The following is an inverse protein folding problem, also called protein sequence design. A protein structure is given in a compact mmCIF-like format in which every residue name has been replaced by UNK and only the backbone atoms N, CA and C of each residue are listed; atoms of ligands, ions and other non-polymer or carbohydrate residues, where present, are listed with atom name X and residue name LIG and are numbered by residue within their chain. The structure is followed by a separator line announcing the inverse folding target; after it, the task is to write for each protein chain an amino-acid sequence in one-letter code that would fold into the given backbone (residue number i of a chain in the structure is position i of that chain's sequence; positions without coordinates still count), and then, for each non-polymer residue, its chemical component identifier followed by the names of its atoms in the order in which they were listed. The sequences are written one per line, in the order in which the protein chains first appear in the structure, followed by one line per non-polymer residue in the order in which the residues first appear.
data_IF_972184289028
#
_entry.id   IF_972184289028
#
_cell.length_a   1.000
_cell.length_b   1.000
_cell.length_c   1.000
_cell.angle_alpha   90.00
_cell.angle_beta   90.00
_cell.angle_gamma   90.00
#
_symmetry.space_group_name_H-M   'P 1'
#
loop_
_entity.id
_entity.type
_entity.pdbx_description
1 polymer ?
#
# COMPACT_ATOMS: atom_id res chain seq x y z
N UNK A 1 -11.64 -11.21 -10.92
CA UNK A 1 -10.49 -11.73 -9.64
C UNK A 1 -9.52 -11.03 -9.90
N UNK A 2 -8.77 -10.70 -9.15
CA UNK A 2 -7.69 -9.55 -9.56
C UNK A 2 -6.46 -10.45 -8.60
N UNK A 3 -5.57 -10.79 -9.43
CA UNK A 3 -4.40 -11.48 -8.97
C UNK A 3 -2.58 -10.64 -9.61
N UNK A 4 -2.03 -11.41 -8.87
CA UNK A 4 -0.57 -10.97 -9.19
C UNK A 4 0.25 -11.90 -8.61
N UNK A 5 1.28 -11.70 -9.45
CA UNK A 5 2.67 -13.40 -9.56
C UNK A 5 3.21 -13.15 -8.06
N UNK A 6 4.58 -12.94 -7.86
CA UNK A 6 5.47 -12.43 -7.08
C UNK A 6 5.75 -11.25 -7.23
N UNK A 7 6.03 -10.58 -5.79
CA UNK A 7 5.92 -9.11 -5.60
C UNK A 7 5.17 -8.40 -4.45
N UNK A 8 4.85 -7.04 -4.29
CA UNK A 8 4.01 -6.28 -3.22
C UNK A 8 2.22 -6.23 -2.79
N UNK A 9 2.60 -6.94 -2.09
CA UNK A 9 0.76 -6.28 -1.58
C UNK A 9 1.08 -5.28 -0.27
N UNK A 10 0.52 -3.83 -1.41
CA UNK A 10 0.74 -3.01 -0.21
C UNK A 10 -1.36 -2.18 -0.20
N UNK A 11 -1.49 -2.42 1.43
CA UNK A 11 -2.33 -1.61 1.85
C UNK A 11 -2.31 -0.32 2.28
N UNK A 12 -2.70 0.25 1.28
CA UNK A 12 -2.42 2.43 1.75
C UNK A 12 -3.43 2.74 2.32
N UNK A 13 -2.87 3.36 3.41
CA UNK A 13 -3.81 4.56 4.07
C UNK A 13 -3.35 5.86 3.43
N UNK A 14 -4.16 6.86 3.18
CA UNK A 14 -4.13 8.06 2.56
C UNK A 14 -4.91 9.28 4.14
N UNK A 15 -3.44 9.88 4.32
CA UNK A 15 -3.68 11.23 5.08
C UNK A 15 -4.23 12.05 4.98
N UNK A 16 -5.42 13.10 5.81
CA UNK A 16 -6.14 14.41 5.21
C UNK A 16 -4.86 15.20 4.48
N UNK A 17 -3.75 15.34 4.71
CA UNK A 17 -2.79 16.13 4.48
C UNK A 17 -2.01 15.69 3.07
N UNK A 18 -2.20 14.40 3.04
CA UNK A 18 -1.47 13.65 1.75
C UNK A 18 -1.61 14.50 0.45
N UNK A 19 -0.43 14.76 -0.23
CA UNK A 19 -0.77 15.76 -1.59
C UNK A 19 0.22 15.08 -2.54
N UNK A 20 0.43 15.12 -4.05
CA UNK A 20 1.15 14.49 -4.89
C UNK A 20 2.73 14.42 -4.42
N UNK A 21 2.90 15.59 -3.80
CA UNK A 21 4.42 15.21 -3.50
C UNK A 21 4.59 14.54 -2.33
N UNK A 22 3.82 13.93 -1.58
CA UNK A 22 4.26 12.96 -1.14
C UNK A 22 3.57 11.32 -1.35
N UNK A 23 2.36 11.68 -2.83
CA UNK A 23 2.27 10.53 -3.10
C UNK A 23 3.64 9.69 -3.78
N UNK A 24 4.68 10.68 -4.86
CA UNK A 24 5.41 10.98 -5.77
C UNK A 24 6.60 10.10 -5.11
N UNK A 25 7.22 10.51 -3.73
CA UNK A 25 8.08 10.26 -2.44
C UNK A 25 7.75 8.77 -2.22
N UNK A 26 6.53 8.53 -1.80
CA UNK A 26 5.98 7.49 -1.08
C UNK A 26 6.41 5.92 -2.44
N UNK A 27 6.20 6.36 -3.39
CA UNK A 27 6.13 5.85 -4.73
C UNK A 27 7.32 5.28 -4.85
N UNK A 28 8.57 6.69 -5.28
CA UNK A 28 9.88 6.40 -5.40
C UNK A 28 10.68 5.33 -4.17
N UNK A 29 9.31 5.51 -3.20
CA UNK A 29 10.24 4.43 -1.57
C UNK A 29 9.72 3.33 -2.23
N UNK A 30 8.88 2.73 -2.42
CA UNK A 30 8.02 1.35 -2.49
C UNK A 30 8.84 0.97 -3.99
N UNK A 31 9.10 1.56 -4.96
CA UNK A 31 9.32 0.92 -6.45
C UNK A 31 10.96 0.73 -5.87
N UNK A 32 11.56 1.56 -5.11
CA UNK A 32 13.53 1.33 -4.75
C UNK A 32 13.58 0.32 -3.72
N UNK A 33 12.53 0.21 -2.85
CA UNK A 33 12.99 -0.39 -2.10
C UNK A 33 13.17 -1.70 -1.78
N UNK A 34 14.77 -2.01 -1.70
CA UNK A 34 15.44 -3.63 -1.68
C UNK A 34 14.59 -3.94 -0.94
N UNK A 35 13.78 -5.69 -0.77
CA UNK A 35 13.13 -6.10 0.06
C UNK A 35 13.42 -7.65 -0.75
N UNK A 36 13.69 -7.76 -1.91
CA UNK A 36 13.52 -9.22 -2.28
C UNK A 36 14.99 -9.66 -2.35
N UNK A 37 15.04 -10.83 -2.43
CA UNK A 37 16.75 -11.85 -2.75
C UNK A 37 17.28 -11.06 -3.56
N UNK A 38 18.42 -10.36 -3.42
CA UNK A 38 19.18 -10.44 -5.05
C UNK A 38 20.66 -11.13 -4.36
N UNK A 39 21.23 -11.02 -5.16
CA UNK A 39 22.55 -12.11 -5.54
C UNK A 39 22.94 -12.79 -4.05
N UNK A 40 23.21 -13.58 -3.89
CA UNK A 40 23.73 -14.46 -2.81
C UNK A 40 22.80 -14.43 -1.64
N UNK A 41 21.06 -14.15 -1.61
CA UNK A 41 20.44 -14.34 -0.38
C UNK A 41 20.36 -12.88 0.57
N UNK A 42 20.80 -11.83 -0.06
CA UNK A 42 21.00 -10.65 0.17
C UNK A 42 19.55 -10.11 -0.18
N UNK A 43 18.83 -9.03 0.80
CA UNK A 43 17.73 -8.13 0.56
C UNK A 43 18.10 -7.08 -0.49
N UNK A 44 18.49 -7.31 -1.45
CA UNK A 44 19.44 -6.10 -2.52
C UNK A 44 18.53 -6.20 -3.59
N UNK A 45 17.40 -7.00 -3.70
CA UNK A 45 17.30 -6.19 -5.06
C UNK A 45 15.58 -5.63 -4.49
N UNK A 46 14.69 -4.61 -5.94
CA UNK A 46 13.19 -4.07 -5.59
C UNK A 46 12.49 -5.19 -6.53
N UNK A 47 11.54 -4.47 -6.47
CA UNK A 47 10.23 -4.72 -7.43
C UNK A 47 10.41 -4.75 -8.55
N UNK A 48 10.72 -3.69 -8.60
CA UNK A 48 11.33 -3.22 -10.47
C UNK A 48 12.19 -4.33 -10.81
N UNK A 49 13.80 -4.29 -10.15
CA UNK A 49 14.79 -5.42 -10.69
C UNK A 49 14.35 -6.38 -10.71
N UNK A 50 13.74 -7.13 -9.83
CA UNK A 50 13.30 -8.86 -9.99
C UNK A 50 11.91 -9.03 -11.07
N UNK A 51 11.54 -7.55 -11.87
CA UNK A 51 10.23 -7.66 -12.72
C UNK A 51 8.90 -8.28 -11.52
N UNK A 52 8.74 -7.77 -10.74
CA UNK A 52 7.51 -8.07 -9.58
C UNK A 52 6.49 -7.47 -10.07
N UNK A 53 5.23 -7.72 -9.73
CA UNK A 53 3.73 -6.97 -9.48
C UNK A 53 3.48 -6.32 -7.58
N UNK A 54 2.81 -5.58 -8.75
CA UNK A 54 1.98 -4.54 -7.37
C UNK A 54 0.54 -4.97 -7.31
N UNK A 55 0.02 -5.57 -6.14
CA UNK A 55 -1.62 -5.35 -5.40
C UNK A 55 -2.07 -3.69 -4.37
N UNK A 56 -2.08 -2.87 -5.20
CA UNK A 56 -2.36 -2.11 -4.33
C UNK A 56 -4.01 -1.79 -3.48
N UNK A 57 -3.98 -1.63 -2.87
CA UNK A 57 -5.18 -1.59 -1.77
C UNK A 57 -5.29 -0.75 -0.78
N UNK A 58 -6.69 -0.22 -1.46
CA UNK A 58 -7.19 0.87 -0.33
C UNK A 58 -7.52 0.78 0.94
N UNK A 59 -6.81 1.43 1.92
CA UNK A 59 -7.46 0.60 3.32
C UNK A 59 -8.11 2.39 3.91
N UNK A 60 -9.08 1.89 4.88
CA UNK A 60 -9.76 2.84 5.58
C UNK A 60 -8.60 3.26 6.41
N UNK A 61 -8.52 4.72 7.11
CA UNK A 61 -7.44 5.02 8.16
C UNK A 61 -8.30 4.85 9.12
N UNK A 62 -8.11 3.73 9.85
CA UNK A 62 -8.83 3.97 11.31
C UNK A 62 -8.07 4.11 12.73
N UNK A 63 -9.12 4.72 13.56
CA UNK A 63 -8.46 5.05 14.98
C UNK A 63 -9.22 4.19 15.71
N UNK A 64 -8.34 3.66 16.54
CA UNK A 64 -8.82 2.78 18.07
C UNK A 64 -8.98 3.45 18.94
N UNK A 65 -10.79 4.09 18.85
CA UNK A 65 -11.43 4.77 19.97
C UNK A 65 -11.55 4.15 21.09
N UNK A 66 -10.72 4.61 22.21
CA UNK A 66 -10.29 3.67 23.65
C UNK A 66 -11.66 4.89 24.67
N UNK A 67 -13.00 4.35 24.79
CA UNK A 67 -13.60 5.07 25.46
C UNK A 67 -13.66 4.22 27.39
N UNK A 68 -13.72 5.61 28.44
CA UNK A 68 -13.26 5.28 29.99
C UNK A 68 -14.32 4.08 30.08
N UNK A 69 -15.62 4.11 29.56
CA UNK A 69 -17.07 3.36 29.57
C UNK A 69 -16.79 2.27 28.88
N UNK A 70 -17.50 1.05 28.33
CA UNK A 70 -17.65 0.59 27.31
C UNK A 70 -16.37 -0.20 26.69
N UNK A 71 -17.05 -0.90 25.69
CA UNK A 71 -15.91 -1.50 24.49
C UNK A 71 -15.03 -0.57 23.50
N UNK A 72 -13.61 -0.93 22.93
CA UNK A 72 -13.19 0.02 22.07
C UNK A 72 -13.53 -0.24 20.81
N UNK A 73 -13.37 0.28 19.71
CA UNK A 73 -14.20 0.90 18.72
C UNK A 73 -13.38 0.83 17.70
N UNK A 74 -13.27 0.75 16.27
CA UNK A 74 -12.45 1.65 15.43
C UNK A 74 -13.10 2.42 14.40
N UNK A 75 -13.02 3.21 14.42
CA UNK A 75 -13.51 4.53 13.94
C UNK A 75 -12.73 4.61 12.71
N UNK A 76 -13.57 5.74 11.75
CA UNK A 76 -12.97 6.34 10.32
C UNK A 76 -12.32 7.37 11.06
N UNK A 77 -10.64 7.39 10.79
CA UNK A 77 -10.04 9.10 10.74
C UNK A 77 -10.59 10.11 9.44
N UNK A 78 -10.62 9.60 8.59
CA UNK A 78 -11.25 10.47 7.09
C UNK A 78 -12.67 10.78 7.17
N UNK A 79 -12.65 11.60 7.23
CA UNK A 79 -13.95 12.43 7.00
C UNK A 79 -14.25 13.05 5.47
N UNK A 80 -12.84 12.71 4.15
CA UNK A 80 -13.16 13.31 3.00
C UNK A 80 -12.52 11.77 2.12
N UNK A 81 -13.27 11.16 1.68
CA UNK A 81 -13.87 9.48 0.96
C UNK A 81 -13.16 9.90 -0.37
N UNK A 82 -13.23 11.23 -0.78
CA UNK A 82 -12.95 11.53 -2.07
C UNK A 82 -11.57 12.30 -2.12
N UNK A 83 -11.03 12.54 -1.45
CA UNK A 83 -9.54 13.00 -1.63
C UNK A 83 -9.14 11.76 -0.89
N UNK A 84 -9.06 11.17 -0.30
CA UNK A 84 -8.50 9.64 -0.03
C UNK A 84 -8.43 9.02 -1.38
N UNK A 85 -9.19 8.86 -1.91
CA UNK A 85 -9.59 7.76 -3.34
C UNK A 85 -9.05 8.52 -4.55
N UNK A 86 -9.24 9.88 -4.36
CA UNK A 86 -7.90 10.58 -5.40
C UNK A 86 -6.23 10.61 -5.63
N UNK A 87 -5.85 10.35 -4.26
CA UNK A 87 -4.48 10.35 -3.43
C UNK A 87 -4.62 8.39 -4.02
N UNK A 88 -5.15 8.13 -3.53
CA UNK A 88 -5.15 6.63 -4.07
C UNK A 88 -4.63 6.48 -5.35
N UNK A 89 -6.00 7.16 -6.30
CA UNK A 89 -5.74 6.77 -7.81
C UNK A 89 -4.24 7.47 -8.21
N UNK A 90 -4.26 8.59 -7.93
CA UNK A 90 -2.53 9.35 -8.00
C UNK A 90 -1.88 8.42 -7.63
N UNK A 91 -1.30 7.93 -6.83
CA UNK A 91 -0.11 6.91 -6.13
C UNK A 91 -0.20 5.38 -6.80
N UNK A 92 -1.23 5.12 -7.82
CA UNK A 92 -1.37 4.16 -8.14
C UNK A 92 -0.88 4.20 -9.64
N UNK A 93 -0.54 5.81 -10.26
CA UNK A 93 -0.72 6.51 -11.57
C UNK A 93 1.61 6.64 -11.52
N UNK A 94 1.51 6.72 -10.10
CA UNK A 94 2.99 6.94 -9.98
C UNK A 94 3.28 6.02 -9.95
N UNK A 95 3.22 4.85 -8.95
CA UNK A 95 3.99 3.50 -9.10
C UNK A 95 4.28 2.96 -10.41
N UNK A 96 2.93 3.12 -11.35
CA UNK A 96 2.42 2.80 -12.54
C UNK A 96 4.05 3.37 -13.87
N UNK A 97 4.43 4.37 -13.61
CA UNK A 97 5.19 5.07 -14.28
C UNK A 97 6.72 4.53 -13.59
N UNK A 98 6.70 3.89 -12.80
CA UNK A 98 7.78 2.80 -12.59
C UNK A 98 8.13 1.65 -13.39
N UNK A 99 7.15 1.46 -14.20
CA UNK A 99 7.21 0.38 -15.40
C UNK A 99 6.76 -1.21 -14.49
N UNK A 100 5.99 -0.72 -13.33
CA UNK A 100 5.65 -1.70 -12.72
C UNK A 100 4.47 -1.97 -12.93
N UNK A 101 3.97 -3.30 -13.66
CA UNK A 101 2.21 -3.76 -13.09
C UNK A 101 1.79 -3.58 -12.30
N UNK A 102 0.82 -2.77 -11.73
CA UNK A 102 -0.03 -2.34 -10.92
C UNK A 102 -1.79 -3.16 -10.57
N UNK A 103 -1.91 -3.70 -10.22
CA UNK A 103 -3.27 -4.29 -9.89
C UNK A 103 -3.80 -3.45 -8.52
N UNK A 104 -5.03 -3.34 -8.70
CA UNK A 104 -6.07 -2.97 -7.71
C UNK A 104 -7.07 -2.96 -7.14
N UNK A 105 -7.02 -2.65 -6.00
CA UNK A 105 -8.77 -3.05 -5.20
C UNK A 105 -9.78 -2.55 -5.51
N UNK A 106 -10.50 -2.35 -4.71
CA UNK A 106 -11.55 -1.32 -5.30
C UNK A 106 -12.02 -0.30 -3.75
N UNK A 107 -11.96 0.67 -3.84
CA UNK A 107 -12.36 1.45 -3.01
C UNK A 107 -13.62 1.66 -2.45
N UNK A 108 -13.88 1.71 -0.92
CA UNK A 108 -14.88 1.66 -0.29
C UNK A 108 -15.43 0.54 -0.11
N UNK A 109 -15.10 -0.47 -0.92
CA UNK A 109 -15.22 -2.10 -1.32
C UNK A 109 -15.47 -2.83 0.11
N UNK A 110 -15.96 -4.08 0.40
CA UNK A 110 -15.60 -4.95 1.23
C UNK A 110 -15.18 -6.08 0.49
N UNK A 111 -13.58 -6.15 0.77
CA UNK A 111 -12.79 -7.23 0.14
C UNK A 111 -12.36 -8.40 0.94
N UNK A 112 -12.01 -9.33 0.20
CA UNK A 112 -11.16 -10.74 0.81
C UNK A 112 -9.97 -10.58 -0.14
N UNK A 113 -9.12 -10.42 0.46
CA UNK A 113 -7.30 -10.65 0.10
C UNK A 113 -6.80 -11.67 0.81
N UNK A 114 -6.41 -12.45 0.05
CA UNK A 114 -5.25 -13.85 0.16
C UNK A 114 -3.93 -13.32 -0.12
N UNK A 115 -3.16 -13.48 0.35
CA UNK A 115 -1.17 -13.15 0.27
C UNK A 115 -0.90 -14.59 0.89
N UNK A 116 0.24 -14.92 0.28
CA UNK A 116 1.42 -15.76 1.38
C UNK A 116 2.52 -14.84 0.97
N UNK A 117 2.94 -14.92 2.63
CA UNK A 117 4.17 -13.52 2.80
C UNK A 117 5.57 -14.88 2.62
N UNK A 118 5.91 -14.27 1.63
CA UNK A 118 7.82 -14.93 1.65
C UNK A 118 8.65 -14.52 2.32
N UNK A 119 9.01 -14.88 3.51
CA UNK A 119 10.46 -14.23 4.34
C UNK A 119 9.49 -14.79 5.87
N UNK A 120 8.85 -14.23 6.49
CA UNK A 120 8.02 -12.96 6.14
C UNK A 120 8.75 -11.84 6.48
N UNK A 121 8.46 -10.92 5.67
CA UNK A 121 8.73 -9.69 5.87
C UNK A 121 7.42 -8.74 5.78
N UNK A 122 7.21 -8.15 7.14
CA UNK A 122 6.18 -7.32 6.52
C UNK A 122 6.65 -5.89 7.63
N UNK A 123 6.34 -4.68 6.84
CA UNK A 123 7.22 -3.41 7.15
C UNK A 123 5.94 -2.52 6.68
N UNK A 124 5.67 -1.20 7.75
CA UNK A 124 5.36 -0.05 7.42
C UNK A 124 6.31 1.25 6.57
N UNK A 125 5.67 1.79 5.57
CA UNK A 125 6.60 2.86 5.39
C UNK A 125 5.45 4.39 5.57
N UNK A 126 6.26 5.55 6.17
CA UNK A 126 5.46 6.36 6.45
C UNK A 126 6.39 8.08 5.95
N UNK A 127 5.55 9.18 5.62
CA UNK A 127 5.70 9.95 5.01
C UNK A 127 5.28 11.14 6.18
#
# INVERSE_FOLDING_TARGET
MVQIGPGLVLTIEVEPDDDEGTLARMAHRVLTLRCFDGPQGQLSSSVQEMHGEILSIPQPLTILRRPAIGRPQLVSHNDDDEHANLMWIRFNEALRSGNVPVREGRFGAHMRIGSIADGPFQFTLQE
#
